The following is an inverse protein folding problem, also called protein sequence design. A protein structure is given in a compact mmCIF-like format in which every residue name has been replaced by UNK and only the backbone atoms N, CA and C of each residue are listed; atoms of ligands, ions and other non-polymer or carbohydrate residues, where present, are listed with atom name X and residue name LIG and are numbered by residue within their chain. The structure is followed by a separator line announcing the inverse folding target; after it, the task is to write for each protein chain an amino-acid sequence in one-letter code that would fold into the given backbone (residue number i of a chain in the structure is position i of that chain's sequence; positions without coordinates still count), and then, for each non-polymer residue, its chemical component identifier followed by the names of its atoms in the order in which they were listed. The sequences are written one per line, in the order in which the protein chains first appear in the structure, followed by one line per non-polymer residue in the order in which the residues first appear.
data_IF_630944051751
#
_entry.id   IF_630944051751
#
_cell.length_a   1.000
_cell.length_b   1.000
_cell.length_c   1.000
_cell.angle_alpha   90.00
_cell.angle_beta   90.00
_cell.angle_gamma   90.00
#
_symmetry.space_group_name_H-M   'P 1'
#
loop_
_entity.id
_entity.type
_entity.pdbx_description
1 polymer ?
#
# COMPACT_ATOMS: atom_id res chain seq x y z
N UNK A 1 11.73 -0.90 -6.61
CA UNK A 1 13.15 -0.74 -6.03
C UNK A 1 14.07 0.91 -6.44
N UNK A 2 14.67 0.06 -7.36
CA UNK A 2 15.63 0.81 -8.14
C UNK A 2 15.03 2.19 -9.03
N UNK A 3 13.95 2.61 -9.59
CA UNK A 3 13.69 3.62 -9.54
C UNK A 3 13.10 4.78 -8.52
N UNK A 4 12.75 4.34 -7.24
CA UNK A 4 12.41 5.19 -6.22
C UNK A 4 13.89 5.50 -6.06
N UNK A 5 15.04 5.30 -5.84
CA UNK A 5 15.97 5.20 -5.10
C UNK A 5 16.97 6.16 -6.30
N UNK A 6 16.34 6.29 -7.18
CA UNK A 6 17.30 6.66 -8.21
C UNK A 6 16.64 7.93 -8.48
N UNK A 7 15.26 8.20 -8.35
CA UNK A 7 14.61 9.59 -8.13
C UNK A 7 15.11 10.05 -6.79
N UNK A 8 14.89 9.41 -5.50
CA UNK A 8 15.84 10.21 -4.08
C UNK A 8 17.36 10.98 -4.77
N UNK A 9 17.64 10.15 -4.94
CA UNK A 9 19.33 10.50 -5.28
C UNK A 9 19.43 11.78 -6.60
N UNK A 10 18.39 11.88 -7.73
CA UNK A 10 18.68 12.95 -8.16
C UNK A 10 17.88 14.11 -7.49
N UNK A 11 16.57 13.99 -6.94
CA UNK A 11 16.61 14.97 -5.74
C UNK A 11 17.43 15.29 -4.80
N UNK A 12 18.33 14.88 -4.57
CA UNK A 12 19.51 15.03 -3.32
C UNK A 12 20.42 16.12 -4.35
N UNK A 13 20.54 16.23 -5.75
CA UNK A 13 21.43 16.42 -6.64
C UNK A 13 22.63 15.87 -6.23
N UNK A 14 23.03 14.35 -5.92
CA UNK A 14 23.94 13.38 -5.58
C UNK A 14 24.15 13.00 -7.28
N UNK A 15 23.04 13.19 -8.20
CA UNK A 15 23.66 12.57 -9.74
C UNK A 15 22.54 13.20 -10.59
N UNK A 16 22.91 12.75 -12.03
CA UNK A 16 22.46 13.11 -13.03
C UNK A 16 21.39 11.96 -13.19
N UNK A 17 20.44 12.69 -13.78
CA UNK A 17 18.76 11.75 -14.18
C UNK A 17 19.17 10.17 -15.11
N UNK A 18 19.97 10.99 -16.20
CA UNK A 18 20.55 10.13 -17.37
C UNK A 18 21.43 8.81 -17.35
N UNK A 19 21.66 8.52 -16.33
CA UNK A 19 22.39 6.92 -15.90
C UNK A 19 21.15 6.29 -15.24
N UNK A 20 20.74 4.82 -15.23
CA UNK A 20 20.14 4.31 -14.43
C UNK A 20 21.07 3.76 -13.15
N UNK A 21 20.62 2.95 -12.15
CA UNK A 21 21.02 2.96 -10.91
C UNK A 21 21.53 1.37 -11.40
N UNK A 22 22.67 1.10 -11.05
CA UNK A 22 23.27 -0.23 -11.17
C UNK A 22 22.83 -1.17 -10.16
N UNK A 23 22.79 -2.25 -9.62
CA UNK A 23 22.54 -3.03 -8.60
C UNK A 23 24.24 -2.78 -7.80
N UNK A 24 25.02 -2.64 -7.92
CA UNK A 24 26.05 -2.14 -7.35
C UNK A 24 25.96 -1.10 -5.98
N UNK A 25 24.75 -0.20 -6.97
CA UNK A 25 25.01 1.33 -6.18
C UNK A 25 23.78 1.12 -5.19
N UNK A 26 23.03 0.37 -5.33
CA UNK A 26 21.81 -0.28 -4.25
C UNK A 26 22.45 -1.27 -3.27
N UNK A 27 23.03 -1.77 -3.80
CA UNK A 27 24.41 -2.47 -2.60
C UNK A 27 25.00 -2.03 -1.56
N UNK A 28 25.73 -1.28 -2.26
CA UNK A 28 26.79 -0.17 -1.45
C UNK A 28 25.89 0.71 -0.38
N UNK A 29 24.44 1.01 -1.29
CA UNK A 29 23.53 1.91 -0.56
C UNK A 29 23.02 1.45 0.76
N UNK A 30 22.72 0.39 1.00
CA UNK A 30 22.33 -0.29 1.66
C UNK A 30 23.26 -1.11 2.84
N UNK A 31 24.32 -1.37 2.20
CA UNK A 31 25.38 -1.46 2.61
C UNK A 31 26.16 -0.28 3.73
N UNK A 32 26.20 0.83 3.84
CA UNK A 32 26.46 1.93 4.24
C UNK A 32 25.41 2.23 5.04
N UNK A 33 23.80 2.30 4.68
CA UNK A 33 22.79 3.13 6.03
C UNK A 33 22.45 1.61 6.39
N UNK A 34 22.62 0.68 6.83
CA UNK A 34 21.96 -0.35 6.76
C UNK A 34 21.03 -0.51 8.41
N UNK A 35 22.01 0.23 9.18
CA UNK A 35 20.95 0.44 10.62
C UNK A 35 20.31 1.96 10.66
N UNK A 36 20.80 2.22 9.29
CA UNK A 36 18.93 3.34 9.32
C UNK A 36 18.01 2.94 8.31
N UNK A 37 18.16 2.06 7.14
CA UNK A 37 17.52 1.92 6.19
C UNK A 37 17.16 0.15 6.33
N UNK A 38 15.87 -0.31 7.15
CA UNK A 38 15.55 -1.30 7.29
C UNK A 38 14.93 -2.11 5.71
N UNK A 39 15.05 -2.97 4.98
CA UNK A 39 14.32 -3.71 4.15
C UNK A 39 13.21 -4.58 4.81
N UNK A 40 12.18 -3.13 4.79
CA UNK A 40 10.53 -4.32 5.14
C UNK A 40 9.89 -4.78 4.12
N UNK A 41 9.77 -5.97 4.22
CA UNK A 41 8.36 -6.48 3.57
C UNK A 41 7.64 -5.61 3.06
N UNK A 42 6.77 -5.52 2.32
CA UNK A 42 6.24 -5.04 2.02
C UNK A 42 4.70 -6.10 2.75
N UNK A 43 3.74 -4.92 3.56
CA UNK A 43 3.03 -6.22 4.41
C UNK A 43 1.90 -6.41 3.09
N UNK A 44 1.35 -8.20 3.12
CA UNK A 44 0.79 -8.56 2.16
C UNK A 44 -0.67 -7.38 1.86
N UNK A 45 -0.80 -6.80 2.89
CA UNK A 45 -2.34 -6.03 2.73
C UNK A 45 -1.90 -4.64 1.59
N UNK A 46 -0.48 -3.75 2.35
CA UNK A 46 -0.11 -2.89 1.52
C UNK A 46 -0.22 -2.66 0.03
N UNK A 47 0.10 -3.95 -0.39
CA UNK A 47 0.25 -4.71 -1.95
C UNK A 47 -1.08 -4.93 -2.15
N UNK A 48 -2.07 -5.05 -1.74
CA UNK A 48 -3.30 -5.32 -1.82
C UNK A 48 -3.84 -4.18 -2.40
N UNK A 49 -3.32 -3.39 -1.00
CA UNK A 49 -3.86 -2.22 -1.55
C UNK A 49 -4.03 -1.81 -2.44
N UNK A 50 -2.69 -1.01 -2.52
CA UNK A 50 -2.21 -0.56 -3.45
C UNK A 50 -2.61 -1.19 -5.08
N UNK A 51 -3.20 -2.75 -5.10
CA UNK A 51 -3.84 -3.16 -6.45
C UNK A 51 -5.20 -2.60 -6.41
N UNK A 52 -5.88 -2.53 -5.11
CA UNK A 52 -7.12 -2.19 -4.91
C UNK A 52 -7.72 -0.56 -5.25
N UNK A 53 -6.66 0.26 -5.38
CA UNK A 53 -6.57 1.94 -5.51
C UNK A 53 -6.64 2.01 -7.08
N UNK A 54 -6.75 1.29 -7.84
CA UNK A 54 -6.43 1.52 -9.38
C UNK A 54 -8.04 2.46 -9.52
N UNK A 55 -7.97 2.98 -10.58
CA UNK A 55 -9.77 3.33 -10.97
C UNK A 55 -10.46 2.72 -11.28
N UNK A 56 -10.19 1.80 -12.01
CA UNK A 56 -10.88 0.51 -12.41
C UNK A 56 -11.71 -0.26 -11.11
N UNK A 57 -10.71 -0.30 -9.98
CA UNK A 57 -11.44 -1.11 -8.75
C UNK A 57 -11.94 0.01 -8.04
N UNK A 58 -12.02 1.11 -7.95
CA UNK A 58 -12.71 1.99 -7.24
C UNK A 58 -13.97 2.18 -8.09
N UNK A 59 -14.03 2.30 -9.36
CA UNK A 59 -15.15 2.74 -9.86
C UNK A 59 -16.50 1.22 -10.01
N UNK A 60 -15.75 0.45 -9.98
CA UNK A 60 -16.29 -1.35 -9.75
C UNK A 60 -16.98 -1.18 -8.37
N UNK A 61 -16.42 -0.62 -7.48
CA UNK A 61 -16.73 -0.66 -5.64
C UNK A 61 -18.24 0.17 -5.65
N UNK A 62 -17.97 1.54 -6.35
CA UNK A 62 -19.18 2.25 -6.01
C UNK A 62 -20.49 1.87 -6.46
N UNK A 63 -20.23 1.76 -7.84
CA UNK A 63 -20.86 0.96 -8.97
C UNK A 63 -21.98 -0.53 -8.30
N UNK A 64 -20.72 -1.19 -7.21
CA UNK A 64 -21.63 -2.24 -6.64
C UNK A 64 -22.35 -1.39 -5.52
N UNK A 65 -21.65 -0.72 -4.69
CA UNK A 65 -22.66 -0.69 -3.69
C UNK A 65 -23.31 0.69 -3.99
N UNK A 66 -23.84 1.40 -4.95
CA UNK A 66 -24.90 1.60 -5.53
C UNK A 66 -26.24 0.79 -5.82
N UNK A 67 -25.67 -0.49 -6.79
CA UNK A 67 -26.55 -1.79 -6.75
C UNK A 67 -27.12 -2.04 -5.52
N UNK A 68 -26.46 -2.21 -4.71
CA UNK A 68 -26.78 -3.17 -3.44
C UNK A 68 -27.27 -1.92 -2.69
N UNK A 69 -27.03 -1.04 -2.42
CA UNK A 69 -28.19 0.14 -1.87
C UNK A 69 -29.47 0.13 -2.58
N UNK A 70 -30.00 -0.04 -3.88
CA UNK A 70 -30.65 0.18 -4.71
C UNK A 70 -31.58 -1.00 -4.24
N UNK A 71 -30.90 -2.52 -4.23
CA UNK A 71 -31.46 -3.68 -4.04
C UNK A 71 -32.05 -3.72 -2.63
N UNK A 72 -31.60 -3.41 -1.76
CA UNK A 72 -32.36 -3.37 -0.40
C UNK A 72 -32.41 -2.26 0.25
N UNK A 73 -32.80 -1.18 -0.90
CA UNK A 73 -33.47 0.11 -0.30
C UNK A 73 -32.38 0.93 1.07
N UNK A 74 -31.51 0.82 1.24
CA UNK A 74 -30.63 0.82 2.19
C UNK A 74 -30.27 2.75 2.50
N UNK A 75 -30.23 3.39 1.51
CA UNK A 75 -29.90 5.23 1.08
C UNK A 75 -30.23 5.54 2.50
N UNK A 76 -32.02 5.29 3.04
CA UNK A 76 -32.30 6.19 4.10
C UNK A 76 -32.68 5.03 4.84
N UNK A 77 -31.71 4.24 5.14
CA UNK A 77 -31.47 2.77 6.10
C UNK A 77 -30.38 2.18 6.54
N UNK A 78 -29.54 3.08 6.92
CA UNK A 78 -28.33 2.97 7.39
C UNK A 78 -28.21 1.82 8.46
N UNK A 79 -29.01 1.46 9.18
CA UNK A 79 -29.17 0.97 10.42
C UNK A 79 -29.58 -0.80 9.69
N UNK A 80 -30.00 -1.03 8.69
CA UNK A 80 -29.71 -2.30 8.17
C UNK A 80 -28.56 -2.60 7.77
N UNK A 81 -27.80 -1.83 7.59
CA UNK A 81 -25.82 -2.04 7.45
C UNK A 81 -25.44 -2.74 8.29
N UNK A 82 -24.87 -3.96 8.27
CA UNK A 82 -24.07 -4.61 9.43
C UNK A 82 -22.90 -4.85 8.51
N UNK A 83 -21.71 -4.69 9.59
CA UNK A 83 -20.54 -5.34 9.37
C UNK A 83 -20.66 -6.70 9.36
N UNK A 84 -20.09 -7.92 8.23
CA UNK A 84 -20.11 -9.34 8.05
C UNK A 84 -18.45 -9.53 8.13
N UNK A 85 -17.57 -8.68 9.21
CA UNK A 85 -15.88 -9.22 9.34
C UNK A 85 -16.00 -10.10 10.50
N UNK A 86 -15.30 -11.58 9.98
CA UNK A 86 -15.47 -12.52 10.56
C UNK A 86 -13.70 -12.51 11.78
N UNK A 87 -12.91 -11.56 11.25
CA UNK A 87 -11.62 -10.79 12.06
C UNK A 87 -12.13 -10.14 12.98
N UNK A 88 -12.50 -10.84 14.12
CA UNK A 88 -12.51 -10.73 15.41
C UNK A 88 -11.42 -10.05 15.59
N UNK A 89 -11.59 -8.44 16.51
CA UNK A 89 -10.32 -8.47 17.34
C UNK A 89 -9.70 -8.82 17.89
N UNK A 90 -8.23 -9.11 17.28
CA UNK A 90 -7.14 -10.01 18.26
C UNK A 90 -7.54 -10.03 19.68
N UNK A 91 -7.73 -10.65 20.74
CA UNK A 91 -7.47 -10.37 21.89
C UNK A 91 -5.97 -10.68 22.46
N UNK A 92 -5.41 -11.34 21.12
CA UNK A 92 -3.30 -11.29 21.45
C UNK A 92 -3.09 -10.16 21.16
N UNK A 93 -2.62 -9.16 21.54
CA UNK A 93 -1.97 -7.65 21.50
C UNK A 93 -0.28 -8.85 21.87
N UNK A 94 0.41 -9.34 20.92
CA UNK A 94 1.60 -9.77 20.44
C UNK A 94 2.72 -8.31 20.24
N UNK A 95 3.39 -7.54 21.02
CA UNK A 95 3.89 -6.70 20.66
C UNK A 95 4.75 -7.42 19.96
N UNK A 96 5.93 -6.81 18.43
CA UNK A 96 6.82 -7.50 18.24
C UNK A 96 8.38 -7.35 18.78
N UNK A 97 8.66 -8.45 18.27
CA UNK A 97 9.95 -8.83 19.43
C UNK A 97 11.25 -7.66 18.94
#
# INVERSE_FOLDING_TARGET
MQRLAGELAYKLGKRPSDKPLSNCWVYNFVKRWGDRVSSLKPSSLDTIRAKATTPEHIGAYFENLEKAGSLHMLQDRPELIYNKDETGISPEHRPPP
#
